data_IF_913492830227
#
_entry.id   IF_913492830227
#
_cell.length_a   1.000
_cell.length_b   1.000
_cell.length_c   1.000
_cell.angle_alpha   90.00
_cell.angle_beta   90.00
_cell.angle_gamma   90.00
#
_symmetry.space_group_name_H-M   'P 1'
#
loop_
_entity.id
_entity.type
_entity.pdbx_description
1 polymer ?
#
# COMPACT_ATOMS: atom_id res chain seq x y z
N UNK A 1 0.11 6.12 -21.39
CA UNK A 1 -0.96 5.97 -20.10
C UNK A 1 -0.72 4.53 -19.29
N UNK A 2 -0.36 4.68 -18.26
CA UNK A 2 0.26 3.15 -17.41
C UNK A 2 -0.40 2.35 -17.38
N UNK A 3 -1.70 1.92 -17.47
CA UNK A 3 -2.54 0.83 -17.64
C UNK A 3 -2.25 -0.25 -18.30
N UNK A 4 -1.36 -0.26 -19.48
CA UNK A 4 -0.41 -1.56 -19.96
C UNK A 4 0.27 -1.91 -18.95
N UNK A 5 0.81 -1.22 -18.00
CA UNK A 5 1.94 -1.86 -17.28
C UNK A 5 1.49 -2.63 -16.37
N UNK A 6 -0.25 -1.86 -15.61
CA UNK A 6 -0.49 -2.93 -14.74
C UNK A 6 -1.71 -3.95 -15.39
N UNK A 7 -1.42 -4.30 -16.26
CA UNK A 7 -1.84 -5.77 -17.56
C UNK A 7 -0.77 -6.69 -17.40
N UNK A 8 0.14 -5.64 -17.73
CA UNK A 8 1.43 -6.85 -18.10
C UNK A 8 2.52 -7.45 -16.57
N UNK A 9 1.71 -6.48 -15.53
CA UNK A 9 2.66 -7.23 -14.52
C UNK A 9 1.64 -8.03 -14.09
N UNK A 10 0.26 -8.57 -14.14
CA UNK A 10 -0.24 -9.75 -13.62
C UNK A 10 0.52 -10.81 -14.48
N UNK A 11 0.58 -10.74 -15.46
CA UNK A 11 1.92 -11.78 -16.24
C UNK A 11 3.47 -12.19 -16.14
N UNK A 12 3.81 -11.36 -15.34
CA UNK A 12 4.70 -11.24 -14.95
C UNK A 12 5.43 -12.97 -13.77
N UNK A 13 6.48 -13.21 -13.72
CA UNK A 13 6.96 -14.18 -13.15
C UNK A 13 6.76 -14.38 -10.88
N UNK A 14 6.93 -13.22 -11.15
CA UNK A 14 6.50 -13.26 -9.49
C UNK A 14 5.33 -12.91 -9.26
N UNK A 15 4.57 -12.71 -10.12
CA UNK A 15 2.75 -12.64 -9.80
C UNK A 15 2.49 -13.98 -10.11
N UNK A 16 2.50 -15.00 -11.35
CA UNK A 16 2.52 -16.21 -11.44
C UNK A 16 2.78 -17.32 -9.98
N UNK A 17 3.90 -16.80 -9.60
CA UNK A 17 4.57 -17.80 -8.17
C UNK A 17 3.48 -17.39 -7.63
N UNK A 18 3.50 -16.62 -6.86
CA UNK A 18 2.15 -15.72 -5.84
C UNK A 18 1.28 -16.44 -6.28
N UNK A 19 0.37 -16.26 -7.07
CA UNK A 19 -0.90 -17.20 -7.67
C UNK A 19 -0.87 -18.63 -7.22
N UNK A 20 0.23 -19.33 -7.66
CA UNK A 20 0.36 -20.99 -7.17
C UNK A 20 1.01 -20.60 -6.15
N UNK A 21 1.01 -20.20 -5.28
CA UNK A 21 1.29 -20.42 -3.57
C UNK A 21 0.00 -20.37 -2.64
N UNK A 22 -0.83 -19.20 -3.27
CA UNK A 22 -2.20 -18.52 -2.73
C UNK A 22 -3.26 -19.45 -3.36
N UNK A 23 -3.61 -20.23 -4.39
CA UNK A 23 -4.37 -20.90 -5.24
C UNK A 23 -4.90 -19.75 -5.81
N UNK A 24 -4.60 -18.60 -6.43
CA UNK A 24 -5.03 -17.76 -7.14
C UNK A 24 -5.74 -17.94 -8.42
N UNK A 25 -6.65 -18.27 -8.97
CA UNK A 25 -7.03 -18.50 -10.53
C UNK A 25 -6.64 -17.13 -11.24
N UNK A 26 -5.20 -17.58 -12.50
CA UNK A 26 -5.30 -16.36 -13.81
C UNK A 26 -6.49 -15.64 -14.21
N UNK A 27 -7.31 -16.62 -14.57
CA UNK A 27 -8.67 -15.77 -15.43
C UNK A 27 -9.27 -14.78 -14.17
N UNK A 28 -8.89 -14.41 -13.56
CA UNK A 28 -9.57 -13.20 -12.44
C UNK A 28 -8.85 -11.82 -13.22
N UNK A 29 -7.49 -11.90 -13.33
CA UNK A 29 -7.01 -10.51 -13.74
C UNK A 29 -6.54 -9.81 -12.70
N UNK A 30 -6.38 -8.99 -13.32
CA UNK A 30 -6.29 -7.63 -11.97
C UNK A 30 -7.30 -5.98 -12.88
N UNK A 31 -7.77 -5.76 -11.87
CA UNK A 31 -8.06 -4.15 -12.14
C UNK A 31 -7.17 -2.90 -11.59
N UNK A 32 -7.80 -1.95 -12.20
CA UNK A 32 -6.50 -0.64 -12.50
C UNK A 32 -7.78 0.73 -11.94
N UNK A 33 -7.12 1.10 -10.57
CA UNK A 33 -7.45 1.80 -9.69
C UNK A 33 -6.88 3.60 -10.62
N UNK A 34 -8.03 4.11 -11.08
CA UNK A 34 -7.62 5.97 -11.09
C UNK A 34 -8.27 6.61 -9.74
N UNK A 35 -7.34 7.25 -9.41
CA UNK A 35 -8.06 8.48 -7.93
C UNK A 35 -7.12 9.62 -8.19
N UNK A 36 -8.30 10.89 -7.87
CA UNK A 36 -7.49 12.06 -7.94
C UNK A 36 -6.60 12.30 -6.49
N UNK A 37 -5.51 12.70 -7.08
CA UNK A 37 -4.42 12.68 -6.01
C UNK A 37 -4.82 13.39 -4.84
N UNK A 38 -4.82 13.42 -3.64
CA UNK A 38 -4.42 14.42 -2.39
C UNK A 38 -2.92 14.36 -1.81
N UNK A 39 -2.12 14.90 -1.11
CA UNK A 39 -0.69 15.33 -0.97
C UNK A 39 -0.37 15.26 0.36
N UNK A 40 -0.20 14.37 1.02
CA UNK A 40 0.54 14.48 2.57
C UNK A 40 1.69 15.07 2.91
N UNK A 41 2.22 15.54 1.28
CA UNK A 41 3.48 16.53 1.56
C UNK A 41 3.81 18.39 1.49
N UNK A 42 2.65 18.55 1.40
CA UNK A 42 2.04 20.31 1.19
C UNK A 42 2.71 21.33 2.29
N UNK A 43 3.31 20.32 3.28
CA UNK A 43 3.83 20.92 4.75
C UNK A 43 3.91 20.65 5.76
N UNK A 44 3.87 20.81 7.11
CA UNK A 44 3.97 20.37 8.31
C UNK A 44 2.70 20.37 9.05
N UNK A 45 1.75 21.07 8.14
CA UNK A 45 0.11 20.64 8.59
C UNK A 45 -0.51 19.50 7.56
N UNK A 46 0.37 18.63 6.72
CA UNK A 46 0.11 17.12 6.11
C UNK A 46 0.51 16.42 6.24
N UNK A 47 0.03 15.07 6.50
CA UNK A 47 0.49 13.89 7.10
C UNK A 47 0.32 12.93 6.10
N UNK A 48 0.32 11.50 5.87
CA UNK A 48 0.04 10.13 5.71
C UNK A 48 0.32 9.07 6.93
N UNK A 49 -0.55 8.26 6.32
CA UNK A 49 -0.56 6.97 7.36
C UNK A 49 -0.84 6.04 7.21
N UNK A 50 -1.13 4.94 7.74
CA UNK A 50 -1.23 3.34 7.87
C UNK A 50 -1.65 3.04 9.29
N UNK A 51 -2.78 2.57 9.32
CA UNK A 51 -3.24 2.22 10.58
C UNK A 51 -4.23 1.02 10.98
N UNK A 52 -4.28 -0.02 11.64
CA UNK A 52 -4.86 -0.68 11.66
C UNK A 52 -5.98 -0.26 12.90
N UNK A 53 -7.48 -0.66 13.31
CA UNK A 53 -8.49 -0.84 14.05
C UNK A 53 -8.19 -1.62 15.09
N UNK A 54 -6.96 -2.62 14.88
CA UNK A 54 -6.39 -3.24 15.89
C UNK A 54 -5.48 -3.66 15.79
N UNK A 55 -4.65 -4.35 16.69
CA UNK A 55 -3.32 -4.87 16.52
C UNK A 55 -3.15 -5.62 15.51
N UNK A 56 -2.28 -5.95 15.06
CA UNK A 56 -2.41 -7.42 14.01
C UNK A 56 -1.66 -8.38 14.58
N UNK A 57 -0.71 -8.09 15.60
CA UNK A 57 0.12 -9.08 16.04
C UNK A 57 -0.47 -9.63 17.44
N UNK A 58 -1.15 -8.78 18.50
CA UNK A 58 -1.95 -9.46 19.66
C UNK A 58 -3.61 -9.95 19.27
N UNK A 59 -3.83 -8.84 18.19
CA UNK A 59 -5.77 -9.08 18.23
C UNK A 59 -6.20 -7.74 18.88
N UNK A 60 -5.43 -7.04 20.36
CA UNK A 60 -6.18 -6.20 20.73
C UNK A 60 -7.07 -4.87 20.24
N UNK A 61 -8.19 -4.55 20.80
CA UNK A 61 -8.42 -3.68 20.79
C UNK A 61 -8.14 -2.82 20.76
N UNK A 62 -6.83 -2.10 20.18
CA UNK A 62 -6.28 -0.53 20.12
C UNK A 62 -6.29 -0.31 19.17
N UNK A 63 -6.05 1.26 18.68
CA UNK A 63 -5.60 1.78 17.16
C UNK A 63 -3.95 1.40 17.38
N UNK A 64 -3.55 1.07 16.27
CA UNK A 64 -2.22 0.51 15.87
C UNK A 64 -2.02 1.16 14.51
N UNK A 65 -1.42 1.78 14.26
CA UNK A 65 -0.67 2.69 12.79
C UNK A 65 0.59 3.40 13.41
N UNK A 66 1.31 3.51 11.76
CA UNK A 66 2.13 4.57 11.85
C UNK A 66 1.79 5.86 10.76
N UNK A 67 2.51 7.08 11.22
CA UNK A 67 2.51 8.53 10.11
C UNK A 67 3.32 9.05 10.29
N UNK A 68 3.39 10.22 8.73
CA UNK A 68 4.89 10.57 8.40
C UNK A 68 4.11 12.40 7.88
N UNK A 69 4.46 13.02 8.75
CA UNK A 69 4.15 14.59 8.65
C UNK A 69 5.12 15.21 7.66
N UNK A 70 4.60 15.62 6.96
CA UNK A 70 5.18 15.96 5.25
C UNK A 70 5.98 15.22 4.47
N UNK A 71 5.26 14.11 3.94
CA UNK A 71 5.29 13.03 3.32
C UNK A 71 4.33 12.40 2.32
N UNK A 72 4.77 11.33 1.78
CA UNK A 72 3.64 10.85 0.61
C UNK A 72 3.48 9.20 0.84
N UNK A 73 3.13 8.53 0.58
CA UNK A 73 2.40 7.10 1.35
C UNK A 73 3.76 6.11 0.90
N UNK A 74 4.40 6.09 -0.15
CA UNK A 74 5.64 5.82 -0.31
C UNK A 74 7.02 6.03 0.68
N UNK A 75 7.08 7.26 1.47
CA UNK A 75 7.60 7.71 2.54
C UNK A 75 7.49 6.75 3.52
N UNK A 76 6.24 6.21 3.76
CA UNK A 76 5.92 5.46 5.19
C UNK A 76 6.22 4.33 4.72
N UNK A 77 6.05 3.45 3.34
CA UNK A 77 6.43 2.19 3.34
C UNK A 77 7.85 2.04 2.79
N UNK A 78 8.53 2.63 2.60
CA UNK A 78 10.23 2.72 2.48
C UNK A 78 10.71 2.07 3.91
N UNK A 79 9.91 3.23 5.08
CA UNK A 79 10.91 3.15 6.28
C UNK A 79 12.08 3.68 6.52
N UNK A 80 12.48 5.00 5.33
CA UNK A 80 13.68 5.59 5.55
C UNK A 80 13.82 6.48 6.49
N UNK A 81 12.05 7.32 7.09
CA UNK A 81 12.27 7.65 8.13
C UNK A 81 11.59 6.87 9.28
N UNK A 82 11.92 7.30 10.39
CA UNK A 82 11.08 6.36 11.60
C UNK A 82 9.90 7.33 11.85
N UNK A 83 8.61 6.13 11.75
CA UNK A 83 7.22 6.53 11.71
C UNK A 83 7.20 7.22 13.27
N UNK A 84 5.97 8.11 12.79
CA UNK A 84 5.38 8.46 14.51
C UNK A 84 3.90 7.79 14.71
N UNK A 85 3.93 7.39 16.29
CA UNK A 85 3.13 6.70 16.56
C UNK A 85 1.16 7.59 17.02
#
# INVERSE_FOLDING_TARGET
VGDGAVFSSWMNNRAITYRRLHDIPESWGTAVNVQAMVFGNMGDTSATGVAFTRNPSTGEKQLYGEFLVNAQGEDVVAGIRTPQN
#
